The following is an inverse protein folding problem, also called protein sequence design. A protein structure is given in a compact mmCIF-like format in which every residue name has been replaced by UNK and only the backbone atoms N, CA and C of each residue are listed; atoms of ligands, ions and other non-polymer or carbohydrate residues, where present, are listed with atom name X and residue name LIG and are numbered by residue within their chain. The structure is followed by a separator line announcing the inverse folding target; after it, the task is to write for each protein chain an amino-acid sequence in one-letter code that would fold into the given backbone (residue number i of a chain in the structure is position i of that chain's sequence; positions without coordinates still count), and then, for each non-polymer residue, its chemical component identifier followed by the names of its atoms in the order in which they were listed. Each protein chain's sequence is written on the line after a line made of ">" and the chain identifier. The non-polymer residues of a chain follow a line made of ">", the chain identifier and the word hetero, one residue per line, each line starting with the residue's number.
data_IF_600128230178
#
_entry.id   IF_600128230178
#
_cell.length_a   1.000
_cell.length_b   1.000
_cell.length_c   1.000
_cell.angle_alpha   90.00
_cell.angle_beta   90.00
_cell.angle_gamma   90.00
#
_symmetry.space_group_name_H-M   'P 1'
#
loop_
_entity.id
_entity.type
_entity.pdbx_description
1 polymer ?
#
# COMPACT_ATOMS: atom_id res chain seq x y z
N UNK A 1 19.16 6.84 6.23
CA UNK A 1 18.60 7.54 4.44
C UNK A 1 17.70 6.04 4.62
N UNK A 2 16.25 6.39 4.99
CA UNK A 2 15.44 5.21 4.19
C UNK A 2 14.74 5.57 2.82
N UNK A 3 15.61 5.51 1.62
CA UNK A 3 14.75 5.77 0.70
C UNK A 3 14.31 4.29 0.32
N UNK A 4 13.35 4.03 0.24
CA UNK A 4 12.25 3.31 -0.88
C UNK A 4 11.21 3.85 -1.29
N UNK A 5 10.69 3.21 -2.62
CA UNK A 5 9.24 4.09 -2.92
C UNK A 5 8.37 4.48 -2.13
N UNK A 6 7.90 5.34 -2.38
CA UNK A 6 6.68 5.87 -1.91
C UNK A 6 5.87 6.23 -3.11
N UNK A 7 5.95 5.66 -3.87
CA UNK A 7 4.79 6.17 -5.27
C UNK A 7 4.06 4.63 -5.71
N UNK A 8 2.63 5.39 -6.31
CA UNK A 8 1.88 4.34 -6.92
C UNK A 8 2.33 5.40 -8.17
N UNK A 9 2.17 4.57 -9.45
CA UNK A 9 2.14 5.07 -10.45
C UNK A 9 0.64 4.56 -11.24
N UNK A 10 0.34 4.91 -11.95
CA UNK A 10 -1.30 4.92 -12.80
C UNK A 10 -1.04 4.96 -14.13
N UNK A 11 -0.53 4.06 -14.96
CA UNK A 11 -0.41 3.79 -16.27
C UNK A 11 -1.60 3.58 -16.69
N UNK A 12 -2.53 4.79 -17.10
CA UNK A 12 -4.24 4.43 -17.38
C UNK A 12 -3.44 4.30 -19.27
N UNK A 13 -2.34 3.92 -20.00
CA UNK A 13 -2.41 3.54 -21.41
C UNK A 13 -2.58 2.04 -21.08
N UNK A 14 -1.57 1.24 -20.72
CA UNK A 14 -1.70 -0.64 -20.09
C UNK A 14 -2.48 -0.48 -18.77
N UNK A 15 -3.42 0.11 -18.04
CA UNK A 15 -4.35 -0.16 -17.52
C UNK A 15 -3.53 -0.80 -16.51
N UNK A 16 -2.23 -0.57 -16.26
CA UNK A 16 -1.64 -0.81 -14.81
C UNK A 16 -1.32 0.06 -13.79
N UNK A 17 -1.50 -0.43 -12.55
CA UNK A 17 -1.15 0.03 -11.35
C UNK A 17 0.50 -0.45 -10.79
N UNK A 18 1.42 0.69 -11.11
CA UNK A 18 2.70 0.05 -10.10
C UNK A 18 2.69 0.65 -8.93
N UNK A 19 2.86 -0.08 -8.42
CA UNK A 19 2.97 0.13 -6.32
C UNK A 19 4.63 -0.26 -5.90
N UNK A 20 4.84 0.57 -5.79
CA UNK A 20 6.38 0.67 -5.09
C UNK A 20 5.96 1.38 -3.96
N UNK A 21 6.17 0.76 -2.65
CA UNK A 21 5.66 1.02 -1.43
C UNK A 21 6.71 0.83 -0.11
N UNK A 22 7.04 1.93 0.49
CA UNK A 22 8.30 1.25 1.63
C UNK A 22 8.45 0.46 2.68
N UNK A 23 8.65 -0.65 2.44
CA UNK A 23 9.22 -1.72 3.69
C UNK A 23 9.25 -0.78 5.13
N UNK A 24 8.29 -1.44 6.26
CA UNK A 24 8.85 -0.17 7.42
C UNK A 24 9.08 -1.81 8.41
N UNK A 25 8.95 -1.12 9.78
CA UNK A 25 9.14 -1.65 11.29
C UNK A 25 8.28 -1.31 12.08
N UNK A 26 6.86 -1.91 12.18
CA UNK A 26 5.70 -1.61 13.22
C UNK A 26 6.35 -1.57 14.93
N UNK A 27 6.25 -0.26 15.45
CA UNK A 27 6.47 -0.03 16.98
C UNK A 27 5.57 0.07 17.78
N UNK A 28 4.49 -0.30 16.98
CA UNK A 28 3.16 -0.54 17.83
C UNK A 28 1.95 -1.27 17.65
N UNK A 29 1.00 -1.95 18.74
CA UNK A 29 0.04 -3.33 18.61
C UNK A 29 -1.23 -2.06 17.44
N UNK A 30 -1.53 -2.32 16.84
CA UNK A 30 -2.62 -1.39 16.15
C UNK A 30 -3.37 -2.32 15.11
N UNK A 31 -5.43 -1.96 14.80
CA UNK A 31 -5.61 -3.04 13.92
C UNK A 31 -5.47 -2.59 12.60
N UNK A 32 -6.51 -2.07 11.54
CA UNK A 32 -5.95 -1.74 10.40
C UNK A 32 -5.85 -0.23 10.83
N UNK A 33 -4.66 0.45 10.20
CA UNK A 33 -4.15 1.77 10.18
C UNK A 33 -3.37 2.42 9.18
N UNK A 34 -3.69 4.03 9.03
CA UNK A 34 -3.06 4.66 7.61
C UNK A 34 -1.59 4.73 7.78
N UNK A 35 -0.81 3.71 7.13
CA UNK A 35 0.85 3.53 7.60
C UNK A 35 1.38 4.76 6.64
N UNK A 36 0.56 5.44 5.48
CA UNK A 36 1.05 6.82 4.53
C UNK A 36 -0.03 7.47 4.25
N UNK A 37 0.22 8.93 4.81
CA UNK A 37 -0.19 9.90 4.65
C UNK A 37 0.08 10.52 3.16
N UNK A 38 -0.37 10.00 1.91
CA UNK A 38 -0.08 10.15 0.70
C UNK A 38 -0.67 12.01 0.87
N UNK A 39 -0.29 12.99 1.23
CA UNK A 39 -0.79 14.15 1.07
C UNK A 39 -0.77 15.02 -0.38
N UNK A 40 0.12 14.61 -1.16
CA UNK A 40 0.22 14.94 -2.95
C UNK A 40 0.40 14.34 -3.85
N UNK A 41 -0.17 14.40 -4.50
CA UNK A 41 -0.19 12.83 -5.43
C UNK A 41 -1.56 12.20 -6.22
N UNK A 42 -1.54 11.51 -6.99
CA UNK A 42 -2.79 10.76 -7.82
C UNK A 42 -3.59 10.68 -7.06
N UNK A 43 -5.24 10.34 -6.79
CA UNK A 43 -6.32 9.83 -6.17
C UNK A 43 -7.08 9.31 -7.08
N UNK A 44 -7.43 7.62 -6.40
CA UNK A 44 -8.01 7.10 -6.68
C UNK A 44 -10.00 7.40 -6.78
N UNK A 45 -11.31 7.24 -7.61
CA UNK A 45 -12.05 8.03 -7.13
C UNK A 45 -13.12 6.72 -6.75
N UNK A 46 -12.10 5.87 -6.17
CA UNK A 46 -13.44 4.74 -5.27
C UNK A 46 -11.80 3.91 -4.27
N UNK A 47 -12.17 3.60 -3.21
CA UNK A 47 -10.90 2.62 -2.69
C UNK A 47 -10.46 1.91 -4.11
N UNK A 48 -9.06 1.58 -3.62
CA UNK A 48 -8.33 0.48 -4.51
C UNK A 48 -7.70 -0.48 -3.45
N UNK A 49 -8.73 -1.69 -3.42
CA UNK A 49 -7.49 -2.83 -2.97
C UNK A 49 -5.92 -3.11 -4.04
N UNK A 50 -4.88 -3.14 -3.06
CA UNK A 50 -3.69 -3.11 -3.77
C UNK A 50 -3.24 -5.09 -3.21
N UNK A 51 -3.87 -5.83 -2.39
CA UNK A 51 -3.75 -7.18 -2.31
C UNK A 51 -2.83 -7.01 -1.03
N UNK A 52 -1.88 -8.32 -0.76
CA UNK A 52 -1.04 -8.27 -0.02
C UNK A 52 0.15 -7.61 -0.63
N UNK A 53 1.05 -6.45 0.09
CA UNK A 53 2.11 -5.61 -0.51
C UNK A 53 3.01 -6.14 0.07
N UNK A 54 2.90 -6.32 1.85
CA UNK A 54 4.23 -6.29 2.90
C UNK A 54 4.36 -8.38 3.06
N UNK A 55 5.35 -9.25 3.06
CA UNK A 55 5.48 -10.05 3.86
C UNK A 55 6.10 -9.72 5.41
N UNK A 56 5.79 -10.40 6.11
CA UNK A 56 6.33 -10.64 7.88
C UNK A 56 7.35 -11.89 8.22
N UNK A 57 8.67 -11.51 7.43
CA UNK A 57 9.10 -13.24 7.94
C UNK A 57 9.45 -13.81 8.85
N UNK A 58 8.70 -13.37 10.16
CA UNK A 58 8.65 -14.07 11.27
C UNK A 58 7.12 -14.98 11.49
N UNK A 59 6.36 -14.65 10.21
CA UNK A 59 4.89 -15.68 10.28
C UNK A 59 4.61 -15.85 8.47
N UNK A 60 3.46 -16.40 8.85
CA UNK A 60 3.31 -17.24 7.40
C UNK A 60 2.15 -16.18 6.76
N UNK A 61 2.31 -15.29 6.89
CA UNK A 61 1.15 -13.50 6.94
C UNK A 61 1.61 -12.74 6.16
N UNK A 62 1.21 -12.81 5.05
CA UNK A 62 1.14 -10.95 4.05
C UNK A 62 0.13 -10.40 4.42
N UNK A 63 0.63 -9.32 4.97
CA UNK A 63 0.24 -7.40 5.19
C UNK A 63 -0.50 -7.49 3.59
N UNK A 64 -1.83 -6.71 3.59
CA UNK A 64 -3.10 -5.78 2.71
C UNK A 64 -2.61 -5.00 2.69
N UNK A 65 -3.34 -3.72 1.57
CA UNK A 65 -3.12 -2.51 1.24
C UNK A 65 -4.31 -1.81 1.12
N UNK A 66 -5.09 -1.02 1.45
CA UNK A 66 -6.07 -0.42 0.60
C UNK A 66 -5.36 1.19 0.44
N UNK A 67 -5.40 1.11 -0.87
CA UNK A 67 -5.93 2.94 -1.16
C UNK A 67 -6.66 3.78 -0.75
N UNK A 68 -7.37 4.53 -0.34
CA UNK A 68 -8.61 5.29 -0.20
C UNK A 68 -8.48 6.31 -1.16
N UNK A 69 -9.62 6.60 -1.08
CA UNK A 69 -10.46 7.94 -2.01
C UNK A 69 -9.27 9.39 -1.51
N UNK A 70 -9.32 9.45 -0.03
CA UNK A 70 -8.18 10.82 0.12
C UNK A 70 -6.76 10.63 -0.23
N UNK A 71 -6.20 9.11 -1.31
CA UNK A 71 -5.00 9.18 -1.31
C UNK A 71 -4.10 8.35 -0.43
N UNK A 72 -4.85 7.94 1.06
CA UNK A 72 -3.81 7.24 2.38
C UNK A 72 -3.49 5.87 2.38
N UNK A 73 -2.55 5.30 2.34
CA UNK A 73 -2.52 4.07 2.57
C UNK A 73 -3.29 3.39 3.80
N UNK A 74 -3.86 2.52 3.68
CA UNK A 74 -4.15 1.50 5.01
C UNK A 74 -4.29 0.28 5.04
N UNK A 75 -2.80 -0.45 5.96
CA UNK A 75 -2.35 -1.50 5.89
C UNK A 75 -3.63 -2.30 6.48
N UNK A 76 -3.81 -3.94 6.07
CA UNK A 76 -5.10 -4.10 6.50
C UNK A 76 -4.39 -5.97 7.57
N UNK A 77 -5.22 -5.85 8.88
CA UNK A 77 -5.06 -7.22 9.32
C UNK A 77 -4.14 -7.10 10.51
N UNK A 78 -4.31 -6.10 11.14
CA UNK A 78 -3.36 -5.83 12.34
C UNK A 78 -1.79 -5.45 11.89
N UNK A 79 -1.02 -4.85 13.06
CA UNK A 79 0.46 -5.20 13.13
C UNK A 79 0.40 -4.44 14.67
N UNK A 80 1.49 -5.70 14.33
CA UNK A 80 1.98 -6.14 16.51
C UNK A 80 3.79 -5.06 15.94
N UNK A 81 3.94 -4.63 17.76
CA UNK A 81 5.44 -4.09 18.13
C UNK A 81 6.39 -5.16 17.74
N UNK A 82 7.23 -4.62 16.32
CA UNK A 82 8.24 -5.79 16.49
C UNK A 82 7.88 -5.83 15.01
N UNK A 83 7.00 -6.16 14.13
CA UNK A 83 7.01 -6.63 13.05
C UNK A 83 7.59 -6.16 11.77
N UNK A 84 8.28 -6.55 11.10
CA UNK A 84 9.39 -6.18 9.68
C UNK A 84 8.47 -6.66 8.53
N UNK A 85 7.80 -5.53 8.26
CA UNK A 85 6.70 -5.28 7.07
C UNK A 85 7.75 -5.15 5.38
N UNK A 86 8.36 -6.32 4.83
CA UNK A 86 8.91 -6.10 4.34
C UNK A 86 8.24 -6.15 2.59
N UNK A 87 8.67 -5.12 1.96
CA UNK A 87 7.98 -4.65 1.18
C UNK A 87 8.06 -5.20 -0.56
N UNK A 88 7.23 -5.69 -1.21
CA UNK A 88 7.62 -6.13 -2.70
C UNK A 88 6.69 -5.63 -3.76
N UNK A 89 7.78 -4.94 -4.49
CA UNK A 89 7.02 -3.77 -5.54
C UNK A 89 6.18 -4.58 -6.60
N UNK A 90 5.07 -4.53 -7.32
CA UNK A 90 3.98 -5.15 -7.77
C UNK A 90 3.66 -4.22 -8.98
N UNK A 91 2.53 -4.81 -9.66
CA UNK A 91 2.38 -4.02 -10.90
C UNK A 91 0.84 -5.39 -10.77
N UNK A 92 0.07 -4.08 -10.87
CA UNK A 92 -1.81 -4.26 -11.02
C UNK A 92 -2.66 -3.72 -11.95
N UNK A 93 -3.72 -4.88 -12.26
CA UNK A 93 -4.10 -4.30 -12.97
C UNK A 93 -5.46 -2.85 -12.65
N UNK A 94 -5.35 -1.44 -13.12
CA UNK A 94 -6.62 -0.55 -12.53
C UNK A 94 -7.94 -1.20 -12.48
N UNK A 95 -8.87 -1.67 -11.24
CA UNK A 95 -9.91 -1.69 -11.25
C UNK A 95 -10.66 -1.16 -12.03
N UNK A 96 -12.24 -2.02 -12.50
CA UNK A 96 -13.17 -1.81 -13.46
C UNK A 96 -13.80 -0.58 -12.78
N UNK A 97 -13.88 0.53 -13.52
CA UNK A 97 -14.65 2.10 -12.57
C UNK A 97 -13.83 2.67 -12.28
N UNK A 98 -12.93 2.98 -11.76
CA UNK A 98 -11.70 3.39 -11.38
C UNK A 98 -11.11 4.34 -12.04
N UNK A 99 -11.21 5.76 -11.61
CA UNK A 99 -10.58 7.09 -12.20
C UNK A 99 -9.60 7.87 -11.63
N UNK A 100 -8.71 8.40 -11.92
CA UNK A 100 -7.98 9.05 -11.37
C UNK A 100 -7.53 10.47 -11.58
N UNK A 101 -7.36 11.63 -10.02
CA UNK A 101 -7.19 12.62 -10.23
C UNK A 101 -6.14 13.19 -9.50
#
# INVERSE_FOLDING_TARGET
>A
MYGGGMQIIVDERNRLLHVDLSGFRSTVNVGDYGVFQHASGVKPSKPVYLGCLWAIPSGNFGKKATWNVDGSITVVGSLTNGDRCLHTPRSLPIPDGVTFA
#
